data_IF_015944733717
#
_entry.id   IF_015944733717
#
_cell.length_a   1.000
_cell.length_b   1.000
_cell.length_c   1.000
_cell.angle_alpha   90.00
_cell.angle_beta   90.00
_cell.angle_gamma   90.00
#
_symmetry.space_group_name_H-M   'P 1'
#
loop_
_entity.id
_entity.type
_entity.pdbx_description
1 polymer ?
#
# COMPACT_ATOMS: atom_id res chain seq x y z
N UNK A 1 -39.01 -7.00 11.53
CA UNK A 1 -38.06 -7.59 10.68
C UNK A 1 -36.52 -7.11 10.72
N UNK A 2 -36.56 -5.34 10.51
CA UNK A 2 -35.13 -4.55 10.56
C UNK A 2 -34.45 -4.76 11.90
N UNK A 3 -35.51 -5.03 13.04
CA UNK A 3 -35.50 -5.21 14.62
C UNK A 3 -35.01 -6.94 14.95
N UNK A 4 -34.90 -8.05 14.02
CA UNK A 4 -35.02 -9.41 14.64
C UNK A 4 -33.54 -9.64 13.75
N UNK A 5 -32.83 -8.64 12.61
CA UNK A 5 -31.60 -8.85 12.05
C UNK A 5 -30.63 -7.69 13.31
N UNK A 6 -31.21 -6.74 13.69
CA UNK A 6 -30.69 -6.24 14.59
C UNK A 6 -29.94 -6.87 15.84
N UNK A 7 -30.80 -7.58 16.34
CA UNK A 7 -30.76 -8.40 17.37
C UNK A 7 -30.47 -9.25 16.94
N UNK A 8 -29.84 -9.85 16.12
CA UNK A 8 -28.81 -11.22 15.80
C UNK A 8 -27.35 -10.61 15.33
N UNK A 9 -27.47 -9.35 15.16
CA UNK A 9 -26.25 -8.65 14.72
C UNK A 9 -25.31 -8.38 16.12
N UNK A 10 -26.58 -7.92 17.36
CA UNK A 10 -25.85 -7.80 18.64
C UNK A 10 -25.56 -9.04 19.42
N UNK A 11 -25.98 -10.22 19.01
CA UNK A 11 -26.07 -11.63 19.61
C UNK A 11 -24.23 -11.64 19.37
N UNK A 12 -24.37 -11.74 17.75
CA UNK A 12 -22.71 -12.14 16.99
C UNK A 12 -21.84 -11.46 17.71
N UNK A 13 -21.54 -9.75 17.81
CA UNK A 13 -20.46 -9.52 17.92
C UNK A 13 -20.06 -9.72 19.61
N UNK A 14 -21.01 -10.00 20.34
CA UNK A 14 -20.98 -10.64 21.64
C UNK A 14 -20.55 -11.98 21.98
N UNK A 15 -21.03 -12.86 21.25
CA UNK A 15 -20.85 -14.20 20.95
C UNK A 15 -18.79 -14.07 20.56
N UNK A 16 -18.68 -13.37 18.99
CA UNK A 16 -17.11 -13.18 18.84
C UNK A 16 -16.44 -12.72 19.68
N UNK A 17 -17.10 -11.72 20.53
CA UNK A 17 -16.00 -10.69 21.43
C UNK A 17 -15.92 -12.07 22.70
N UNK A 18 -16.82 -12.53 23.32
CA UNK A 18 -16.66 -13.69 24.41
C UNK A 18 -15.71 -15.11 24.10
N UNK A 19 -16.07 -15.64 22.74
CA UNK A 19 -15.34 -17.40 22.68
C UNK A 19 -14.01 -17.29 21.30
N UNK A 20 -14.32 -15.70 20.57
CA UNK A 20 -13.69 -15.70 19.41
C UNK A 20 -14.12 -17.08 18.53
N UNK A 21 -15.38 -17.58 18.40
CA UNK A 21 -15.84 -18.78 17.91
C UNK A 21 -16.69 -18.41 16.90
N UNK A 22 -16.06 -18.06 15.91
CA UNK A 22 -16.33 -18.34 14.42
C UNK A 22 -17.48 -19.71 14.10
N UNK A 23 -17.48 -20.42 14.48
CA UNK A 23 -17.79 -21.93 13.73
C UNK A 23 -19.46 -21.38 14.24
N UNK A 24 -19.59 -20.64 15.46
CA UNK A 24 -21.47 -20.87 16.29
C UNK A 24 -21.73 -19.78 15.36
N UNK A 25 -20.71 -18.88 14.85
CA UNK A 25 -22.11 -17.75 14.06
C UNK A 25 -22.00 -17.82 12.65
N UNK A 26 -21.48 -18.95 12.29
CA UNK A 26 -20.82 -19.58 10.89
C UNK A 26 -22.29 -20.20 10.86
N UNK A 27 -22.58 -21.21 12.01
CA UNK A 27 -23.57 -22.29 12.35
C UNK A 27 -25.22 -21.45 12.30
N UNK A 28 -24.82 -20.75 13.10
CA UNK A 28 -26.02 -19.27 13.17
C UNK A 28 -26.49 -18.89 12.09
N UNK A 29 -25.66 -18.60 10.71
CA UNK A 29 -25.62 -17.65 9.78
C UNK A 29 -26.08 -19.23 8.26
N UNK A 30 -25.37 -20.49 8.57
CA UNK A 30 -26.02 -21.51 7.67
C UNK A 30 -26.67 -22.55 7.83
N UNK A 31 -27.36 -22.32 8.89
CA UNK A 31 -28.39 -23.70 9.02
C UNK A 31 -29.82 -23.36 8.99
N UNK A 32 -30.29 -21.51 8.87
CA UNK A 32 -31.07 -21.38 8.98
C UNK A 32 -31.50 -20.91 7.37
N UNK A 33 -32.24 -22.02 6.70
CA UNK A 33 -32.51 -21.44 4.70
C UNK A 33 -34.31 -20.37 5.46
N UNK A 34 -34.82 -20.14 6.45
CA UNK A 34 -35.57 -19.26 6.25
C UNK A 34 -35.33 -17.73 7.57
N UNK A 35 -33.67 -18.04 7.44
CA UNK A 35 -32.84 -16.81 8.62
C UNK A 35 -33.00 -15.60 7.33
N UNK A 36 -33.75 -15.28 7.97
CA UNK A 36 -33.57 -13.66 7.23
C UNK A 36 -32.41 -12.99 6.83
N UNK A 37 -31.29 -13.48 7.14
CA UNK A 37 -29.82 -13.04 7.03
C UNK A 37 -29.47 -13.49 5.85
N UNK A 38 -29.27 -15.07 5.11
CA UNK A 38 -29.46 -15.62 4.32
C UNK A 38 -29.73 -14.95 2.69
N UNK A 39 -31.10 -14.55 2.99
CA UNK A 39 -31.65 -13.87 1.78
C UNK A 39 -31.45 -12.38 1.82
N UNK A 40 -30.67 -11.34 3.00
CA UNK A 40 -30.25 -10.30 3.27
C UNK A 40 -29.08 -9.88 3.23
N UNK A 41 -28.52 -10.54 2.69
CA UNK A 41 -26.62 -10.24 2.91
C UNK A 41 -26.20 -8.94 3.00
N UNK A 42 -26.64 -7.85 2.11
CA UNK A 42 -26.42 -6.89 2.53
C UNK A 42 -27.39 -5.99 3.45
N UNK A 43 -28.46 -6.04 4.00
CA UNK A 43 -28.76 -5.56 4.73
C UNK A 43 -28.08 -6.34 6.40
N UNK A 44 -27.58 -7.22 6.15
CA UNK A 44 -26.92 -7.90 7.37
C UNK A 44 -25.70 -6.87 7.59
N UNK A 45 -25.12 -6.75 6.55
CA UNK A 45 -23.52 -5.98 6.51
C UNK A 45 -24.06 -4.55 6.91
N UNK A 46 -25.22 -3.89 6.45
CA UNK A 46 -25.45 -2.71 6.56
C UNK A 46 -25.52 -2.67 8.38
N UNK A 47 -26.37 -3.67 8.89
CA UNK A 47 -26.97 -3.44 10.26
C UNK A 47 -26.00 -3.57 11.23
N UNK A 48 -25.34 -4.64 10.54
CA UNK A 48 -24.25 -4.44 11.33
C UNK A 48 -23.38 -4.02 11.62
N UNK A 49 -22.54 -3.02 10.61
CA UNK A 49 -22.18 -1.53 10.48
C UNK A 49 -22.56 -0.67 11.30
N UNK A 50 -24.07 -0.73 11.29
CA UNK A 50 -24.40 0.51 11.82
C UNK A 50 -24.55 -0.22 13.39
N UNK A 51 -24.40 -1.18 13.70
CA UNK A 51 -24.84 -1.31 15.45
C UNK A 51 -23.18 -1.20 15.85
N UNK A 52 -22.02 -1.56 15.55
CA UNK A 52 -20.98 -0.80 15.67
C UNK A 52 -20.79 0.36 16.22
N UNK A 53 -21.72 1.03 15.20
CA UNK A 53 -21.20 2.58 15.41
C UNK A 53 -22.16 3.17 16.97
N UNK A 54 -22.93 2.46 17.09
CA UNK A 54 -23.90 2.83 18.45
C UNK A 54 -23.57 2.27 19.82
N UNK A 55 -22.06 1.22 20.12
CA UNK A 55 -21.28 1.12 20.84
C UNK A 55 -20.15 1.38 20.95
N UNK A 56 -19.29 1.90 20.19
CA UNK A 56 -17.87 3.12 20.36
C UNK A 56 -16.91 2.38 21.00
N UNK A 57 -16.26 1.42 20.39
CA UNK A 57 -14.55 1.64 20.00
C UNK A 57 -14.32 0.80 18.66
N UNK A 58 -13.24 1.25 18.92
CA UNK A 58 -12.32 0.56 17.30
C UNK A 58 -13.02 -0.99 17.22
N UNK A 59 -12.44 -1.40 18.62
CA UNK A 59 -12.07 -2.60 18.81
C UNK A 59 -13.39 -3.46 18.50
N UNK A 60 -14.30 -2.86 17.97
CA UNK A 60 -15.88 -3.79 17.76
C UNK A 60 -16.33 -3.26 16.42
N UNK A 61 -15.87 -2.52 15.78
CA UNK A 61 -15.70 -2.42 14.35
C UNK A 61 -14.74 -3.24 13.67
N UNK A 62 -13.75 -3.18 14.56
CA UNK A 62 -12.17 -4.55 14.34
C UNK A 62 -13.26 -6.11 13.76
N UNK A 63 -13.87 -6.30 15.17
CA UNK A 63 -15.01 -7.35 15.43
C UNK A 63 -15.76 -7.65 14.24
N UNK A 64 -16.10 -6.63 13.94
CA UNK A 64 -17.01 -6.64 12.64
C UNK A 64 -16.67 -6.83 11.65
N UNK A 65 -15.29 -6.56 11.28
CA UNK A 65 -14.57 -6.95 9.93
C UNK A 65 -13.65 -7.99 9.47
N UNK A 66 -13.57 -8.95 11.07
CA UNK A 66 -12.80 -10.05 11.30
C UNK A 66 -13.94 -11.25 10.57
N UNK A 67 -15.13 -10.81 11.15
CA UNK A 67 -16.67 -11.89 10.86
C UNK A 67 -16.76 -11.69 9.56
N UNK A 68 -16.82 -10.48 8.83
CA UNK A 68 -17.05 -10.60 7.92
C UNK A 68 -15.91 -10.80 6.44
N UNK A 69 -14.32 -11.07 6.81
CA UNK A 69 -13.45 -11.92 6.44
C UNK A 69 -13.51 -13.03 6.34
N UNK A 70 -14.01 -13.59 7.67
CA UNK A 70 -13.94 -14.97 7.75
C UNK A 70 -15.30 -15.57 6.85
N UNK A 71 -16.25 -15.12 6.86
CA UNK A 71 -17.25 -15.26 6.45
C UNK A 71 -17.39 -15.33 4.90
N UNK A 72 -16.66 -14.15 4.26
CA UNK A 72 -16.04 -14.31 3.03
C UNK A 72 -15.24 -15.26 2.49
N UNK A 73 -14.33 -15.68 3.71
CA UNK A 73 -13.42 -16.78 3.10
C UNK A 73 -14.16 -18.36 2.91
N UNK A 74 -15.35 -18.25 4.14
CA UNK A 74 -16.06 -19.32 3.60
C UNK A 74 -17.05 -19.46 2.96
N UNK A 75 -17.33 -18.58 2.11
CA UNK A 75 -18.35 -18.42 1.27
C UNK A 75 -19.72 -17.90 1.49
N UNK A 76 -19.88 -17.90 2.76
CA UNK A 76 -21.24 -17.48 3.46
C UNK A 76 -21.55 -16.02 2.65
N UNK A 77 -21.28 -15.21 2.69
CA UNK A 77 -21.30 -13.64 2.56
C UNK A 77 -20.47 -13.56 1.10
N UNK A 78 -20.53 -13.10 -0.01
CA UNK A 78 -20.65 -12.50 -1.37
C UNK A 78 -19.63 -11.05 -1.01
N UNK A 79 -18.72 -11.51 -1.87
CA UNK A 79 -17.81 -9.74 -2.18
C UNK A 79 -18.95 -8.30 -2.56
N UNK A 80 -19.85 -9.16 -3.03
CA UNK A 80 -20.88 -7.98 -3.60
C UNK A 80 -21.99 -7.56 -2.35
N UNK A 81 -22.09 -8.62 -1.44
CA UNK A 81 -22.99 -7.96 -0.55
C UNK A 81 -22.42 -6.72 0.78
N UNK A 82 -21.09 -7.42 0.52
CA UNK A 82 -19.97 -6.25 1.75
C UNK A 82 -20.06 -5.42 0.62
N UNK A 83 -19.61 -5.10 -0.33
CA UNK A 83 -19.35 -3.76 -1.17
C UNK A 83 -20.92 -3.04 -1.13
N UNK A 84 -21.96 -3.50 -1.48
CA UNK A 84 -23.06 -2.51 -1.34
C UNK A 84 -23.19 -2.63 -0.34
N UNK A 85 -23.46 -3.41 0.95
CA UNK A 85 -23.85 -3.32 2.59
C UNK A 85 -22.61 -1.95 3.05
N UNK A 86 -21.79 -1.80 2.93
CA UNK A 86 -20.52 -1.22 2.85
C UNK A 86 -20.91 0.85 2.29
N UNK A 87 -21.41 0.36 1.14
CA UNK A 87 -21.35 1.68 0.40
C UNK A 87 -22.68 2.14 0.58
N UNK A 88 -24.03 1.50 1.00
CA UNK A 88 -25.19 2.19 1.57
C UNK A 88 -25.17 2.43 2.94
N UNK A 89 -23.95 2.04 3.90
CA UNK A 89 -23.62 2.75 5.14
C UNK A 89 -23.12 4.45 4.75
N UNK A 90 -22.00 3.96 3.88
CA UNK A 90 -20.87 5.16 3.53
C UNK A 90 -21.86 6.08 2.89
N UNK A 91 -22.69 6.00 1.89
CA UNK A 91 -23.90 6.85 1.50
C UNK A 91 -24.31 7.96 2.66
N UNK A 92 -24.71 7.44 3.69
CA UNK A 92 -25.48 8.73 4.16
C UNK A 92 -24.37 9.24 5.42
N UNK A 93 -22.97 9.00 5.12
CA UNK A 93 -22.16 9.92 5.73
C UNK A 93 -22.41 11.23 6.69
N UNK A 94 -22.68 12.29 6.21
CA UNK A 94 -23.19 13.15 6.43
C UNK A 94 -24.04 13.39 7.94
N UNK A 95 -25.11 12.11 7.77
CA UNK A 95 -26.03 12.31 8.60
C UNK A 95 -25.23 11.85 9.57
N UNK A 96 -24.54 10.55 9.72
CA UNK A 96 -23.36 10.24 10.67
C UNK A 96 -22.24 11.07 11.22
N UNK A 97 -21.58 11.50 10.62
CA UNK A 97 -20.59 12.68 11.50
C UNK A 97 -21.38 13.45 12.09
N UNK A 98 -22.69 13.78 12.60
CA UNK A 98 -23.24 14.67 13.67
C UNK A 98 -23.17 13.97 14.86
N UNK A 99 -23.33 12.33 14.56
CA UNK A 99 -23.37 11.97 15.80
C UNK A 99 -21.74 11.09 16.15
N UNK A 100 -20.80 10.95 15.19
CA UNK A 100 -20.19 10.13 14.77
C UNK A 100 -18.74 11.08 14.69
N UNK A 101 -18.03 11.64 14.96
CA UNK A 101 -17.05 12.50 14.68
C UNK A 101 -15.81 11.70 13.49
N UNK A 102 -15.86 10.58 14.07
CA UNK A 102 -14.36 9.60 13.73
C UNK A 102 -15.33 8.57 12.75
N UNK A 103 -16.10 8.90 12.06
CA UNK A 103 -17.11 7.28 11.57
C UNK A 103 -16.70 7.21 10.59
N UNK A 104 -15.52 8.21 9.28
CA UNK A 104 -14.82 7.13 8.46
C UNK A 104 -13.69 6.11 8.86
N UNK A 105 -13.05 6.63 9.83
CA UNK A 105 -12.18 5.67 11.09
C UNK A 105 -12.69 4.40 11.64
N UNK A 106 -13.66 4.42 11.96
CA UNK A 106 -14.85 3.28 12.45
C UNK A 106 -15.32 2.64 10.99
N UNK A 107 -15.55 3.12 10.34
CA UNK A 107 -15.94 2.40 8.76
C UNK A 107 -14.56 1.52 8.18
N UNK A 108 -13.76 2.43 8.26
CA UNK A 108 -12.09 1.87 8.11
C UNK A 108 -11.52 0.91 9.12
N UNK A 109 -11.48 0.88 10.14
CA UNK A 109 -11.49 -0.54 10.96
C UNK A 109 -12.36 -1.69 10.53
N UNK A 110 -13.83 -1.63 10.28
CA UNK A 110 -14.30 -2.60 9.23
C UNK A 110 -14.17 -2.95 7.91
N UNK A 111 -12.74 -2.40 6.96
CA UNK A 111 -12.57 -2.91 5.92
C UNK A 111 -10.99 -3.20 5.81
N UNK A 112 -10.39 -2.76 7.10
CA UNK A 112 -8.91 -3.49 6.95
C UNK A 112 -8.28 -4.54 7.48
N UNK A 113 -9.31 -5.52 8.13
CA UNK A 113 -9.40 -7.07 8.44
C UNK A 113 -9.53 -7.53 6.89
N UNK A 114 -10.61 -7.11 6.25
CA UNK A 114 -10.68 -7.16 4.74
C UNK A 114 -9.89 -7.43 4.06
N UNK A 115 -8.92 -6.20 3.75
CA UNK A 115 -8.01 -6.36 3.74
C UNK A 115 -7.05 -6.77 3.65
N UNK A 116 -6.50 -7.42 4.80
CA UNK A 116 -5.32 -8.18 5.62
C UNK A 116 -5.52 -9.69 5.52
N UNK A 117 -6.95 -10.28 5.04
CA UNK A 117 -7.27 -11.62 5.36
C UNK A 117 -6.47 -12.17 4.33
N UNK A 118 -5.80 -13.28 4.25
CA UNK A 118 -4.68 -14.42 3.13
C UNK A 118 -5.74 -14.82 2.17
N UNK A 119 -7.19 -14.74 3.01
CA UNK A 119 -8.04 -16.26 2.13
C UNK A 119 -9.54 -15.25 1.65
N UNK A 120 -9.13 -14.44 1.93
CA UNK A 120 -10.09 -13.03 1.70
C UNK A 120 -10.19 -12.82 0.15
N UNK A 121 -11.03 -13.37 -1.08
CA UNK A 121 -10.72 -12.79 -2.09
C UNK A 121 -11.10 -11.07 -2.26
N UNK A 122 -11.24 -10.04 -1.23
CA UNK A 122 -11.38 -8.65 -1.37
C UNK A 122 -10.06 -8.23 -1.36
N UNK A 123 -10.15 -7.18 -1.77
CA UNK A 123 -8.83 -6.43 -2.82
C UNK A 123 -9.25 -4.67 -2.98
N UNK A 124 -8.61 -4.03 -3.83
CA UNK A 124 -8.40 -2.34 -4.25
C UNK A 124 -9.77 -2.20 -4.82
N UNK A 125 -9.70 -2.95 -5.55
CA UNK A 125 -11.32 -2.71 -6.49
C UNK A 125 -12.70 -3.18 -5.35
N UNK A 126 -12.90 -4.37 -4.83
CA UNK A 126 -13.79 -4.06 -3.61
C UNK A 126 -13.84 -2.49 -3.05
N UNK A 127 -12.83 -2.02 -2.45
CA UNK A 127 -12.68 -0.76 -1.79
C UNK A 127 -12.90 0.16 -2.61
N UNK A 128 -13.13 0.23 -4.18
CA UNK A 128 -13.13 1.29 -4.92
C UNK A 128 -14.81 1.10 -4.91
N UNK A 129 -15.10 -0.22 -5.07
CA UNK A 129 -17.12 -0.34 -4.88
C UNK A 129 -17.55 0.26 -3.57
N UNK A 130 -17.14 -0.31 -2.19
CA UNK A 130 -17.50 -0.14 -1.34
C UNK A 130 -17.64 1.74 -1.28
N UNK A 131 -16.68 2.31 -1.47
CA UNK A 131 -16.60 4.00 -1.58
C UNK A 131 -17.40 4.89 -2.64
N UNK A 132 -18.34 3.83 -3.30
CA UNK A 132 -19.09 4.68 -4.83
C UNK A 132 -20.12 5.47 -4.52
N UNK A 133 -20.37 5.93 -2.91
CA UNK A 133 -21.37 7.04 -2.85
C UNK A 133 -20.87 8.36 -2.32
N UNK A 134 -19.28 7.86 -1.97
CA UNK A 134 -18.61 8.84 -1.54
C UNK A 134 -17.71 9.82 -2.55
N UNK A 135 -17.48 9.15 -3.42
CA UNK A 135 -16.83 9.92 -4.43
C UNK A 135 -17.06 11.41 -5.11
N UNK A 136 -16.23 12.35 -5.13
CA UNK A 136 -14.98 12.07 -5.08
C UNK A 136 -14.48 12.85 -3.87
N UNK A 137 -15.52 13.47 -3.12
CA UNK A 137 -15.49 14.58 -2.26
C UNK A 137 -14.68 13.60 -0.87
N UNK A 138 -15.40 12.31 -0.14
CA UNK A 138 -15.22 11.74 1.12
C UNK A 138 -14.18 10.51 0.61
N UNK A 139 -14.37 9.85 -0.92
CA UNK A 139 -13.40 9.07 -0.47
C UNK A 139 -12.12 9.27 -0.34
N UNK A 140 -11.28 10.41 -0.33
CA UNK A 140 -10.18 10.38 -0.05
C UNK A 140 -9.91 10.20 1.19
N UNK A 141 -10.48 11.17 2.29
CA UNK A 141 -10.52 11.14 3.80
C UNK A 141 -10.52 9.71 4.34
N UNK A 142 -11.67 8.84 3.50
CA UNK A 142 -12.18 7.28 3.90
C UNK A 142 -10.64 6.39 3.53
N UNK A 143 -10.27 6.61 2.29
CA UNK A 143 -9.10 5.84 1.81
C UNK A 143 -7.80 5.93 2.71
N UNK A 144 -7.58 7.36 2.98
CA UNK A 144 -6.69 7.41 4.32
C UNK A 144 -6.66 6.79 5.48
N UNK A 145 -8.13 6.69 6.18
CA UNK A 145 -8.33 6.04 7.61
C UNK A 145 -8.23 4.42 7.24
N UNK A 146 -8.55 3.95 6.02
CA UNK A 146 -7.78 2.24 5.89
C UNK A 146 -6.38 2.48 5.61
N UNK A 147 -5.67 2.86 4.86
CA UNK A 147 -4.34 2.81 4.83
C UNK A 147 -3.87 2.96 6.27
N UNK A 148 -4.54 4.21 7.19
CA UNK A 148 -4.00 4.18 8.15
C UNK A 148 -4.11 2.91 9.17
N UNK A 149 -5.34 2.30 9.35
CA UNK A 149 -5.50 1.14 10.04
C UNK A 149 -4.93 -0.07 9.38
N UNK A 150 -4.52 -0.13 8.21
CA UNK A 150 -4.02 -1.25 7.62
C UNK A 150 -2.45 -1.09 8.20
N UNK A 151 -1.44 0.54 8.39
CA UNK A 151 -0.56 0.33 8.52
C UNK A 151 -0.27 0.46 10.50
N UNK A 152 -1.67 0.95 10.82
CA UNK A 152 -1.74 0.40 12.68
C UNK A 152 -2.12 -0.87 12.99
N UNK A 153 -2.45 -2.58 12.09
CA UNK A 153 -2.83 -3.23 12.82
C UNK A 153 -1.80 -4.11 12.92
N UNK A 154 -1.31 -4.50 14.68
CA UNK A 154 0.03 -5.27 14.83
C UNK A 154 -0.06 -6.47 15.19
N UNK A 155 -1.04 -7.38 14.59
CA UNK A 155 -1.06 -8.55 14.43
C UNK A 155 0.41 -9.36 14.38
N UNK A 156 0.80 -9.62 15.55
CA UNK A 156 2.19 -10.39 16.07
C UNK A 156 3.13 -10.53 15.15
N UNK A 157 4.16 -10.44 15.77
CA UNK A 157 5.75 -10.44 15.72
C UNK A 157 6.06 -12.21 15.59
N UNK A 158 5.82 -12.72 14.72
CA UNK A 158 6.13 -13.76 13.72
C UNK A 158 6.66 -13.61 12.61
N UNK A 159 8.08 -13.85 12.45
CA UNK A 159 8.59 -13.66 11.05
C UNK A 159 8.11 -14.52 10.00
N UNK A 160 7.09 -15.28 9.77
CA UNK A 160 7.18 -16.19 8.53
C UNK A 160 5.42 -15.61 8.54
N UNK A 161 4.32 -14.36 9.23
CA UNK A 161 3.41 -14.28 8.65
C UNK A 161 3.08 -12.66 9.12
N UNK A 162 3.08 -11.49 8.26
CA UNK A 162 3.61 -10.49 8.42
C UNK A 162 1.97 -10.19 7.79
N UNK A 163 1.40 -9.53 8.60
CA UNK A 163 0.43 -9.50 9.09
C UNK A 163 -0.36 -7.55 8.85
N UNK A 164 0.00 -6.70 8.05
CA UNK A 164 0.31 -5.54 8.32
C UNK A 164 1.12 -4.38 7.52
N UNK A 165 1.06 -3.38 7.51
CA UNK A 165 2.37 -2.52 7.17
C UNK A 165 2.25 -2.25 5.75
N UNK A 166 3.58 -0.84 5.12
CA UNK A 166 3.43 -0.69 3.55
C UNK A 166 3.58 -1.50 2.72
N UNK A 167 4.41 -2.65 3.18
CA UNK A 167 4.67 -3.81 2.16
C UNK A 167 3.27 -4.27 2.23
N UNK A 168 2.51 -4.91 2.54
CA UNK A 168 1.27 -5.56 2.79
C UNK A 168 0.84 -4.87 1.77
N UNK A 169 0.37 -3.52 1.42
CA UNK A 169 -0.45 -2.49 0.91
C UNK A 169 0.10 -2.32 -0.73
N UNK A 170 1.33 -2.31 -0.68
CA UNK A 170 1.93 -2.48 -2.15
C UNK A 170 1.27 -4.13 -2.93
N UNK A 171 1.89 -5.10 -1.95
CA UNK A 171 1.35 -5.97 -2.48
C UNK A 171 0.22 -6.75 -2.73
N UNK A 172 -0.65 -6.18 -1.93
CA UNK A 172 -2.43 -6.28 -2.34
C UNK A 172 -3.13 -5.14 -3.50
N UNK A 173 -2.37 -4.32 -3.54
CA UNK A 173 -2.34 -2.95 -4.65
C UNK A 173 -1.57 -3.67 -5.91
N UNK A 174 -0.66 -4.36 -5.96
CA UNK A 174 -0.13 -5.40 -7.44
C UNK A 174 -1.06 -6.46 -7.65
N UNK A 175 -1.08 -7.17 -6.52
CA UNK A 175 -2.28 -8.14 -6.60
C UNK A 175 -3.75 -7.72 -7.22
N UNK A 176 -4.43 -6.77 -7.00
CA UNK A 176 -5.42 -6.06 -7.64
C UNK A 176 -5.15 -5.75 -9.23
N UNK A 177 -6.84 -6.22 -9.93
CA UNK A 177 -6.83 -6.09 -11.10
C UNK A 177 -6.64 -3.95 -11.51
N UNK A 178 -5.75 -3.38 -12.07
CA UNK A 178 -5.44 -2.08 -12.24
C UNK A 178 -6.83 -1.05 -11.55
N UNK A 179 -6.11 -0.68 -10.38
CA UNK A 179 -7.35 0.42 -10.17
C UNK A 179 -6.24 1.95 -10.11
N UNK A 180 -6.82 2.82 -10.34
CA UNK A 180 -6.07 4.33 -11.15
C UNK A 180 -6.25 5.33 -9.08
N UNK A 181 -5.01 5.87 -8.86
CA UNK A 181 -5.28 6.31 -7.73
C UNK A 181 -6.39 7.58 -7.30
N UNK A 182 -6.76 7.53 -8.74
CA UNK A 182 -8.47 9.78 -9.49
C UNK A 182 -9.55 8.67 -8.70
N UNK A 183 -9.46 7.50 -8.25
CA UNK A 183 -10.86 6.92 -8.26
C UNK A 183 -10.66 6.87 -6.76
N UNK A 184 -10.04 7.13 -5.50
CA UNK A 184 -9.92 7.30 -4.41
C UNK A 184 -9.70 8.77 -3.76
N UNK A 185 -8.92 9.54 -4.82
CA UNK A 185 -7.97 10.26 -4.53
C UNK A 185 -7.37 11.29 -5.79
N UNK A 186 -8.09 12.10 -6.04
CA UNK A 186 -7.97 13.09 -7.13
C UNK A 186 -6.57 13.71 -7.17
N UNK A 187 -5.75 13.65 -7.96
CA UNK A 187 -3.85 14.05 -7.96
C UNK A 187 -3.73 15.79 -7.37
N UNK A 188 -4.61 16.45 -7.10
CA UNK A 188 -4.25 17.84 -6.77
C UNK A 188 -4.48 17.53 -4.83
N UNK A 189 -4.62 16.44 -4.26
CA UNK A 189 -4.74 16.73 -3.12
C UNK A 189 -3.11 16.12 -2.06
N UNK A 190 -2.83 14.98 -4.03
CA UNK A 190 -1.76 14.36 -3.06
C UNK A 190 -0.33 15.14 -2.21
N UNK A 191 -0.50 16.56 -2.75
CA UNK A 191 0.41 17.42 -1.69
C UNK A 191 0.14 17.61 -0.31
N UNK A 192 -0.97 17.39 -0.26
CA UNK A 192 -1.75 17.98 1.47
C UNK A 192 -1.17 16.11 2.36
N UNK A 193 -0.92 14.87 1.72
CA UNK A 193 -0.76 14.11 2.68
C UNK A 193 1.23 13.14 2.30
N UNK A 194 1.64 13.79 1.50
CA UNK A 194 2.90 13.65 1.62
C UNK A 194 3.65 13.72 2.86
N UNK A 195 3.70 14.21 3.91
CA UNK A 195 4.50 14.70 5.07
C UNK A 195 4.50 13.56 6.12
N UNK A 196 3.60 12.57 6.19
CA UNK A 196 3.70 10.91 6.12
C UNK A 196 4.13 10.15 4.73
N UNK A 197 5.85 9.98 5.18
CA UNK A 197 7.09 9.09 4.48
C UNK A 197 6.50 7.87 4.13
N UNK A 198 5.87 7.34 4.88
CA UNK A 198 4.82 6.18 4.11
C UNK A 198 3.74 5.96 3.21
N UNK A 199 2.84 6.92 3.83
CA UNK A 199 1.74 7.11 3.10
C UNK A 199 1.79 7.72 1.80
N UNK A 200 2.58 8.90 2.22
CA UNK A 200 2.72 9.83 1.06
C UNK A 200 4.11 8.91 0.40
N UNK A 201 4.74 8.42 0.11
CA UNK A 201 5.29 7.86 -1.07
C UNK A 201 4.24 6.61 -1.27
N UNK A 202 4.10 6.48 -0.71
CA UNK A 202 3.08 5.04 -1.47
C UNK A 202 1.51 5.85 -2.02
N UNK A 203 1.09 6.67 -2.10
CA UNK A 203 0.04 7.60 -3.26
C UNK A 203 1.13 8.36 -3.92
N UNK A 204 2.09 8.82 -3.61
CA UNK A 204 2.54 9.40 -4.92
C UNK A 204 3.28 8.34 -5.92
N UNK A 205 3.58 7.09 -5.60
CA UNK A 205 4.49 6.16 -6.77
C UNK A 205 3.19 5.63 -7.35
N UNK A 206 1.82 5.29 -6.45
CA UNK A 206 0.88 4.92 -7.21
C UNK A 206 0.38 6.37 -8.36
N UNK A 207 0.20 7.18 -8.18
CA UNK A 207 -0.24 8.53 -8.85
C UNK A 207 1.40 8.65 -10.26
N UNK A 208 2.45 8.35 -10.15
CA UNK A 208 3.46 8.52 -10.97
C UNK A 208 2.86 7.22 -12.15
N UNK A 209 2.25 6.12 -11.48
CA UNK A 209 2.12 5.14 -12.26
C UNK A 209 1.14 5.00 -13.06
N UNK A 210 0.08 5.59 -12.15
CA UNK A 210 -1.05 5.34 -13.28
C UNK A 210 -0.51 6.23 -14.44
N UNK A 211 0.05 7.67 -14.65
CA UNK A 211 0.72 8.17 -15.58
C UNK A 211 1.71 7.69 -16.36
N UNK A 212 2.30 6.81 -16.15
CA UNK A 212 3.59 5.98 -16.79
C UNK A 212 2.70 4.86 -17.58
N UNK A 213 1.65 4.10 -16.99
CA UNK A 213 0.93 3.02 -17.25
C UNK A 213 -0.02 3.79 -18.64
N UNK A 214 -0.34 5.36 -18.66
CA UNK A 214 -1.19 5.40 -19.86
C UNK A 214 0.32 6.35 -20.68
N UNK A 215 1.46 6.24 -20.76
CA UNK A 215 2.28 6.63 -21.45
C UNK A 215 2.78 5.56 -22.56
N UNK A 216 3.04 5.91 -23.13
CA UNK A 216 3.77 5.07 -24.64
C UNK A 216 5.49 5.26 -24.38
N UNK A 217 6.10 3.97 -23.81
CA UNK A 217 7.26 3.96 -23.53
C UNK A 217 8.45 5.18 -24.25
N UNK A 218 8.33 5.60 -25.66
CA UNK A 218 9.20 6.44 -26.25
C UNK A 218 8.77 8.16 -25.25
N UNK A 219 7.82 8.24 -24.79
CA UNK A 219 7.20 9.98 -24.01
C UNK A 219 7.17 9.63 -22.35
N UNK A 220 7.47 8.67 -21.89
CA UNK A 220 7.82 8.90 -20.38
C UNK A 220 8.65 9.32 -20.17
N UNK A 221 9.38 9.82 -20.33
CA UNK A 221 10.16 11.00 -19.81
C UNK A 221 9.48 12.60 -19.93
N UNK A 222 9.01 13.12 -21.00
CA UNK A 222 8.65 14.54 -21.10
C UNK A 222 7.18 14.31 -20.33
N UNK A 223 6.44 13.23 -20.36
CA UNK A 223 4.88 12.88 -20.02
C UNK A 223 4.57 13.26 -18.53
N UNK A 224 5.68 12.10 -17.92
CA UNK A 224 5.85 12.51 -16.60
C UNK A 224 6.59 13.27 -15.67
N UNK A 225 7.29 14.36 -16.73
CA UNK A 225 8.21 15.18 -16.19
C UNK A 225 7.20 16.67 -16.31
N UNK A 226 6.31 16.52 -17.20
CA UNK A 226 5.16 17.55 -17.66
C UNK A 226 4.36 17.58 -16.21
N UNK A 227 3.76 16.43 -15.60
CA UNK A 227 2.88 15.92 -15.03
C UNK A 227 3.33 16.03 -13.65
N UNK A 228 4.45 16.09 -13.19
CA UNK A 228 5.19 16.09 -12.27
C UNK A 228 5.29 17.61 -12.13
N UNK A 229 5.70 18.27 -12.64
CA UNK A 229 5.97 19.62 -12.56
C UNK A 229 4.66 20.62 -12.69
N UNK A 230 3.66 20.08 -12.71
CA UNK A 230 2.06 20.52 -12.69
C UNK A 230 1.41 20.57 -11.62
N UNK A 231 1.55 19.23 -11.08
CA UNK A 231 0.76 18.58 -9.89
C UNK A 231 1.05 18.53 -8.47
N UNK A 232 2.78 18.28 -8.30
CA UNK A 232 3.83 18.26 -7.26
C UNK A 232 4.21 19.32 -6.97
N UNK A 233 4.30 19.58 -5.64
CA UNK A 233 4.87 21.16 -5.24
C UNK A 233 6.16 20.76 -5.09
N UNK A 234 6.96 21.99 -5.12
CA UNK A 234 8.16 22.17 -5.44
C UNK A 234 9.03 21.38 -4.16
N UNK A 235 8.35 21.92 -2.70
CA UNK A 235 8.93 21.41 -1.55
C UNK A 235 8.52 19.86 -1.56
N UNK A 236 7.71 18.96 -1.90
CA UNK A 236 7.63 17.70 -1.80
C UNK A 236 8.93 17.29 -3.38
N UNK A 237 9.23 18.34 -4.14
CA UNK A 237 9.74 16.99 -5.49
C UNK A 237 11.33 17.64 -4.87
N UNK A 238 11.62 18.28 -3.88
CA UNK A 238 13.07 18.52 -3.10
C UNK A 238 13.40 17.35 -2.32
N UNK A 239 12.44 16.44 -1.66
CA UNK A 239 12.70 15.64 -0.70
C UNK A 239 13.02 14.07 -1.04
N UNK A 240 14.04 13.94 -0.87
CA UNK A 240 14.81 12.40 -1.36
C UNK A 240 13.65 11.18 -1.43
N UNK A 241 12.66 11.25 -0.18
CA UNK A 241 11.66 10.83 -0.56
C UNK A 241 10.89 10.24 -1.70
N UNK A 242 10.81 11.81 -2.52
CA UNK A 242 10.59 11.80 -3.81
C UNK A 242 11.13 10.59 -5.07
N UNK A 243 12.18 10.32 -4.64
CA UNK A 243 13.03 9.63 -5.71
C UNK A 243 12.85 8.23 -5.59
N UNK A 244 12.38 7.79 -4.27
CA UNK A 244 11.78 6.61 -3.85
C UNK A 244 10.60 6.48 -4.18
N UNK A 245 9.42 7.33 -4.29
CA UNK A 245 7.97 7.37 -4.41
C UNK A 245 8.59 6.67 -6.79
N UNK A 246 9.31 7.44 -7.26
CA UNK A 246 9.65 7.75 -8.82
C UNK A 246 9.99 6.39 -8.40
N UNK A 247 10.85 5.85 -8.11
CA UNK A 247 12.09 4.46 -8.38
C UNK A 247 10.75 3.36 -8.43
N UNK A 248 10.09 3.63 -7.47
CA UNK A 248 8.92 2.45 -7.11
C UNK A 248 7.66 2.61 -8.15
N UNK A 249 7.68 3.59 -8.59
CA UNK A 249 6.00 3.48 -10.26
C UNK A 249 6.84 3.14 -11.24
N UNK A 250 8.06 3.36 -11.35
CA UNK A 250 9.19 2.94 -12.06
C UNK A 250 9.61 1.68 -12.60
N UNK A 251 9.43 0.77 -11.36
CA UNK A 251 9.83 -0.53 -10.84
C UNK A 251 7.99 -1.00 -11.49
N UNK A 252 7.08 -0.90 -11.08
CA UNK A 252 5.40 -1.59 -11.29
C UNK A 252 5.23 -1.01 -12.75
N UNK A 253 5.38 0.00 -13.51
CA UNK A 253 5.25 0.46 -14.88
C UNK A 253 5.95 -1.13 -15.64
N UNK A 254 7.28 -1.45 -15.27
CA UNK A 254 7.86 -2.51 -15.99
C UNK A 254 7.71 -3.75 -15.31
N UNK A 255 7.14 -4.05 -14.43
CA UNK A 255 6.28 -5.14 -13.98
C UNK A 255 5.35 -5.27 -15.15
N UNK A 256 4.31 -4.71 -14.92
CA UNK A 256 3.25 -4.75 -16.03
C UNK A 256 3.22 -4.48 -17.53
N UNK A 257 4.82 -3.85 -17.73
CA UNK A 257 4.95 -3.86 -19.15
C UNK A 257 5.74 -5.14 -20.01
N UNK A 258 5.23 -6.20 -18.96
CA UNK A 258 6.24 -7.77 -19.69
C UNK A 258 7.59 -7.20 -19.97
N UNK A 259 8.35 -6.27 -19.81
CA UNK A 259 9.87 -6.36 -19.70
C UNK A 259 9.98 -7.49 -18.79
N UNK A 260 11.34 -8.09 -19.89
CA UNK A 260 12.19 -9.26 -18.64
C UNK A 260 12.78 -7.73 -17.98
N UNK A 261 13.36 -8.59 -16.40
CA UNK A 261 14.29 -7.79 -15.37
C UNK A 261 15.40 -6.93 -16.40
N UNK A 262 16.47 -7.04 -17.34
CA UNK A 262 16.89 -6.88 -18.18
C UNK A 262 16.52 -5.43 -19.03
N UNK A 263 15.24 -5.97 -19.04
CA UNK A 263 14.91 -4.41 -19.68
C UNK A 263 13.87 -3.35 -18.91
N UNK A 264 14.25 -3.27 -17.13
CA UNK A 264 14.05 -2.59 -16.79
C UNK A 264 14.99 -1.13 -16.60
N UNK A 265 14.15 0.18 -16.11
CA UNK A 265 15.30 1.23 -16.66
C UNK A 265 15.63 1.32 -17.92
N UNK A 266 14.71 1.35 -18.99
CA UNK A 266 14.98 1.94 -20.60
C UNK A 266 15.77 3.50 -20.39
N UNK A 267 16.15 3.84 -21.78
CA UNK A 267 16.59 5.02 -21.27
C UNK A 267 15.74 6.38 -20.84
N UNK A 268 14.39 6.24 -21.45
CA UNK A 268 13.38 7.35 -20.59
C UNK A 268 13.40 7.50 -19.24
N UNK A 269 13.44 6.24 -18.94
CA UNK A 269 13.29 5.89 -17.05
C UNK A 269 14.41 6.54 -16.16
N UNK A 270 16.19 5.98 -17.03
CA UNK A 270 17.38 6.23 -16.53
C UNK A 270 16.92 8.27 -16.95
N UNK A 271 16.86 8.74 -17.93
CA UNK A 271 16.74 10.51 -17.62
C UNK A 271 16.09 11.03 -16.68
N UNK A 272 14.47 10.31 -16.09
CA UNK A 272 14.23 11.09 -15.56
C UNK A 272 14.72 10.83 -13.90
N UNK A 273 15.23 9.48 -13.58
CA UNK A 273 15.66 9.18 -12.14
C UNK A 273 16.74 10.37 -12.33
N UNK A 274 17.97 10.15 -13.52
CA UNK A 274 18.69 11.21 -13.66
C UNK A 274 18.42 13.01 -13.84
N UNK A 275 17.40 13.16 -14.18
CA UNK A 275 16.48 13.99 -13.68
C UNK A 275 16.46 14.79 -12.11
N UNK A 276 15.75 13.71 -11.67
CA UNK A 276 15.15 14.09 -10.06
C UNK A 276 16.54 13.96 -9.01
N UNK A 277 16.98 13.16 -9.38
CA UNK A 277 18.44 12.53 -8.44
C UNK A 277 19.52 14.01 -8.44
N UNK A 278 19.43 14.36 -9.84
CA UNK A 278 20.49 15.90 -9.61
C UNK A 278 19.62 17.29 -10.43
N UNK A 279 18.89 17.26 -9.84
CA UNK A 279 17.76 18.35 -10.36
C UNK A 279 18.08 19.14 -9.51
N UNK A 280 18.08 20.87 -9.86
CA UNK A 280 19.72 21.60 -8.95
C UNK A 280 20.92 21.88 -8.47
N UNK A 281 21.88 22.03 -8.89
CA UNK A 281 22.65 21.96 -8.23
C UNK A 281 22.95 22.42 -6.55
N UNK A 282 22.59 20.91 -6.26
CA UNK A 282 22.59 20.01 -4.94
C UNK A 282 23.80 19.87 -4.25
N UNK A 283 24.17 20.32 -3.48
CA UNK A 283 25.20 20.13 -2.60
C UNK A 283 25.43 17.96 -3.02
N UNK A 284 26.75 17.66 -2.92
CA UNK A 284 26.86 16.00 -2.41
C UNK A 284 26.03 15.60 -1.75
N UNK A 285 26.39 15.67 -0.35
CA UNK A 285 25.07 14.92 0.54
C UNK A 285 23.82 14.69 0.17
N UNK A 286 23.13 15.74 -0.73
CA UNK A 286 21.78 15.97 -1.08
C UNK A 286 21.59 15.14 -2.04
N UNK A 287 22.34 14.85 -2.92
CA UNK A 287 22.43 13.97 -4.40
C UNK A 287 22.85 12.48 -3.64
N UNK A 288 23.77 12.03 -2.54
CA UNK A 288 23.98 10.59 -1.86
C UNK A 288 22.70 10.56 -0.96
N UNK A 289 21.69 11.57 -0.57
CA UNK A 289 20.65 11.35 0.03
C UNK A 289 19.19 10.51 -0.72
N UNK A 290 19.40 10.86 -2.09
CA UNK A 290 18.68 10.90 -3.17
C UNK A 290 18.96 9.79 -3.91
N UNK A 291 20.10 9.35 -3.63
CA UNK A 291 20.86 7.89 -4.83
C UNK A 291 20.13 6.90 -3.75
N UNK A 292 20.61 7.12 -2.42
CA UNK A 292 20.06 5.73 -1.16
C UNK A 292 18.67 6.02 -1.10
N UNK A 293 17.81 6.94 -1.32
CA UNK A 293 16.06 6.85 -1.49
C UNK A 293 15.71 6.03 -2.89
N UNK A 294 16.58 6.01 -3.70
CA UNK A 294 16.27 5.16 -5.46
C UNK A 294 16.68 3.60 -4.70
N UNK A 295 17.67 3.19 -4.33
CA UNK A 295 17.96 1.73 -3.10
C UNK A 295 16.79 1.31 -2.62
N UNK A 296 16.60 2.25 -0.98
CA UNK A 296 15.16 1.93 -0.84
C UNK A 296 14.03 1.83 -1.63
N UNK A 297 13.60 2.18 -2.83
CA UNK A 297 12.36 2.07 -3.29
C UNK A 297 12.90 0.84 -4.30
N UNK A 298 13.92 0.02 -4.77
CA UNK A 298 13.93 -0.99 -5.16
C UNK A 298 13.69 -2.03 -3.74
N UNK A 299 14.26 -1.90 -2.74
CA UNK A 299 14.72 -2.81 -1.85
C UNK A 299 12.80 -3.10 -0.92
N UNK A 300 12.03 -2.04 -1.06
CA UNK A 300 10.79 -2.02 -0.89
C UNK A 300 10.22 -2.72 -1.94
N UNK A 301 10.22 -2.61 -3.28
CA UNK A 301 10.15 -3.89 -4.27
C UNK A 301 10.14 -4.67 -4.30
N UNK A 302 11.44 -5.03 -3.89
CA UNK A 302 11.90 -6.58 -4.21
C UNK A 302 11.13 -7.13 -3.08
N UNK A 303 10.74 -6.89 -1.44
CA UNK A 303 10.31 -7.25 -0.43
C UNK A 303 8.63 -7.63 -0.96
N UNK A 304 8.30 -6.46 -1.65
CA UNK A 304 6.64 -6.34 -1.66
C UNK A 304 6.32 -7.39 -2.76
N UNK A 305 7.22 -8.39 -3.64
CA UNK A 305 7.11 -9.09 -4.31
C UNK A 305 8.24 -10.42 -4.22
N UNK A 306 8.12 -10.61 -2.73
CA UNK A 306 8.64 -11.71 -2.24
C UNK A 306 9.90 -12.06 -2.54
N UNK A 307 11.05 -11.36 -2.98
CA UNK A 307 12.16 -11.54 -2.88
C UNK A 307 13.02 -12.29 -4.59
N UNK A 308 12.06 -11.29 -5.51
CA UNK A 308 12.67 -12.41 -7.07
C UNK A 308 14.02 -12.55 -7.20
N UNK A 309 14.55 -13.42 -7.54
CA UNK A 309 15.52 -14.05 -7.54
C UNK A 309 16.34 -13.47 -9.05
N UNK A 310 18.10 -12.60 -8.24
CA UNK A 310 18.54 -11.64 -9.03
C UNK A 310 18.22 -10.07 -9.60
N UNK A 311 16.83 -9.71 -9.01
CA UNK A 311 16.15 -8.74 -9.20
C UNK A 311 17.04 -7.34 -8.71
N UNK A 312 17.21 -7.65 -7.62
CA UNK A 312 18.26 -6.56 -6.84
C UNK A 312 19.94 -6.34 -7.60
N UNK A 313 19.98 -7.28 -7.68
CA UNK A 313 21.36 -7.24 -8.36
C UNK A 313 21.47 -6.69 -9.71
N UNK A 314 20.77 -7.26 -10.18
CA UNK A 314 20.47 -6.99 -12.11
C UNK A 314 20.21 -5.48 -11.76
N UNK A 315 19.45 -4.72 -10.90
CA UNK A 315 19.13 -2.87 -10.76
C UNK A 315 20.24 -2.45 -10.17
N UNK A 316 20.58 -2.73 -9.21
CA UNK A 316 21.88 -2.27 -8.42
C UNK A 316 23.38 -2.22 -9.72
N UNK A 317 23.07 -3.13 -10.26
CA UNK A 317 24.33 -2.85 -11.51
C UNK A 317 24.37 -2.14 -12.79
N UNK A 318 22.97 -1.93 -13.15
CA UNK A 318 22.42 -1.45 -14.04
C UNK A 318 22.68 0.13 -13.54
N UNK A 319 22.09 0.50 -12.44
CA UNK A 319 22.34 1.95 -12.12
C UNK A 319 23.40 2.28 -11.86
N UNK A 320 24.36 1.23 -11.41
CA UNK A 320 26.01 1.75 -10.75
C UNK A 320 27.02 1.70 -12.21
N UNK A 321 26.64 0.78 -13.58
CA UNK A 321 26.96 1.41 -14.55
C UNK A 321 26.95 2.38 -15.58
N UNK A 322 25.31 3.05 -15.18
CA UNK A 322 24.45 4.12 -15.94
C UNK A 322 25.26 5.21 -15.34
N UNK A 323 25.67 4.58 -14.32
CA UNK A 323 26.51 6.41 -13.06
C UNK A 323 25.31 7.25 -12.73
N UNK A 324 23.92 6.25 -12.06
CA UNK A 324 23.09 6.89 -11.75
C UNK A 324 22.97 7.00 -10.33
N UNK A 325 23.93 5.49 -9.37
CA UNK A 325 24.20 5.65 -7.88
C UNK A 325 25.58 5.79 -8.33
N UNK A 326 26.31 6.44 -7.25
CA UNK A 326 27.33 6.23 -6.51
C UNK A 326 27.84 5.28 -6.23
N UNK A 327 29.09 4.64 -5.85
CA UNK A 327 29.38 3.71 -5.03
C UNK A 327 29.34 4.15 -3.26
N UNK A 328 29.53 5.41 -3.25
CA UNK A 328 29.58 5.91 -1.90
C UNK A 328 27.87 6.28 -1.29
N UNK A 329 27.21 6.20 -2.30
CA UNK A 329 25.69 5.96 -2.24
C UNK A 329 25.34 4.52 -1.60
N UNK A 330 26.06 3.40 -2.81
CA UNK A 330 25.85 2.13 -1.91
C UNK A 330 26.46 1.48 -0.45
N UNK A 331 27.15 2.19 -0.03
CA UNK A 331 28.35 1.83 0.77
C UNK A 331 27.30 2.81 2.01
N UNK A 332 27.08 4.00 2.08
CA UNK A 332 26.06 4.55 2.86
C UNK A 332 24.62 3.37 2.99
N UNK A 333 24.18 3.08 1.72
CA UNK A 333 22.87 2.34 2.32
C UNK A 333 23.44 0.80 2.88
N UNK A 334 24.48 0.61 2.32
CA UNK A 334 24.85 -0.84 3.21
C UNK A 334 25.21 -0.87 4.66
N UNK A 335 25.60 0.13 5.01
CA UNK A 335 26.67 0.39 6.37
C UNK A 335 25.02 1.24 7.56
N UNK A 336 23.85 1.85 6.46
CA UNK A 336 23.13 2.27 7.33
C UNK A 336 21.99 1.69 7.93
N UNK A 337 22.61 0.97 9.12
CA UNK A 337 21.61 -0.12 10.11
C UNK A 337 20.85 0.95 10.66
N UNK A 338 20.47 1.78 10.42
CA UNK A 338 19.51 2.77 11.26
C UNK A 338 17.59 2.65 10.15
N UNK A 339 16.76 2.96 10.71
CA UNK A 339 15.97 3.01 10.39
C UNK A 339 15.48 4.63 10.07
N UNK A 340 15.34 4.45 8.67
CA UNK A 340 15.00 5.79 8.38
C UNK A 340 13.60 6.28 8.00
N UNK A 341 13.25 7.38 8.66
CA UNK A 341 11.76 7.63 8.20
C UNK A 341 10.39 7.16 7.51
N UNK A 342 9.85 6.17 7.57
CA UNK A 342 9.00 5.93 6.79
C UNK A 342 8.72 4.38 5.97
N UNK A 343 9.79 3.47 7.05
CA UNK A 343 10.11 1.92 6.87
C UNK A 343 8.95 1.42 8.27
N UNK A 344 8.80 0.13 8.11
CA UNK A 344 8.01 -1.12 8.89
C UNK A 344 9.04 -1.35 9.37
N UNK A 345 9.17 -1.93 10.48
CA UNK A 345 9.76 -3.27 11.46
C UNK A 345 10.22 -4.40 10.29
N UNK A 346 9.09 -4.61 9.74
CA UNK A 346 9.00 -5.34 8.02
C UNK A 346 10.27 -5.41 7.34
N UNK A 347 11.11 -4.79 6.77
CA UNK A 347 12.14 -4.44 5.95
C UNK A 347 13.39 -5.00 6.44
N UNK A 348 13.39 -5.04 7.28
CA UNK A 348 14.73 -5.87 8.50
C UNK A 348 15.57 -6.74 7.94
N UNK A 349 15.27 -7.22 6.36
CA UNK A 349 16.45 -8.09 6.59
C UNK A 349 16.60 -7.60 4.39
N UNK A 350 17.47 -6.58 4.72
CA UNK A 350 18.53 -6.81 3.62
C UNK A 350 19.09 -8.10 3.16
N UNK A 351 18.97 -8.48 2.22
CA UNK A 351 18.87 -9.89 1.99
C UNK A 351 20.75 -9.93 1.36
N UNK A 352 21.31 -9.58 2.67
CA UNK A 352 23.13 -9.71 2.29
C UNK A 352 23.64 -11.01 1.45
N UNK A 353 23.34 -11.51 1.54
CA UNK A 353 23.77 -12.90 0.11
C UNK A 353 23.90 -12.29 -1.54
N UNK A 354 22.81 -11.22 -1.38
CA UNK A 354 22.42 -11.07 -2.77
C UNK A 354 23.56 -9.58 -2.58
N UNK A 355 23.60 -8.70 -1.81
CA UNK A 355 24.58 -7.79 -1.59
C UNK A 355 26.03 -7.68 -1.90
N UNK A 356 26.08 -9.55 -1.00
CA UNK A 356 27.81 -9.72 -0.85
C UNK A 356 28.16 -9.98 -1.77
N UNK A 357 27.81 -10.17 -3.21
CA UNK A 357 27.69 -10.68 -4.47
C UNK A 357 27.81 -9.56 -5.52
N UNK A 358 27.49 -8.63 -5.12
CA UNK A 358 27.26 -6.99 -6.22
C UNK A 358 28.86 -6.49 -5.30
N UNK A 359 28.82 -6.55 -4.00
CA UNK A 359 29.83 -5.86 -3.21
C UNK A 359 31.30 -5.99 -3.31
N UNK A 360 31.61 -7.41 -3.43
CA UNK A 360 32.72 -8.39 -3.46
C UNK A 360 33.97 -7.75 -4.95
N UNK A 361 33.28 -7.79 -5.88
CA UNK A 361 34.11 -7.08 -6.58
C UNK A 361 34.37 -5.98 -7.01
N UNK A 362 33.67 -4.73 -6.66
CA UNK A 362 33.94 -3.54 -6.01
C UNK A 362 34.76 -2.95 -5.09
N UNK A 363 35.28 -4.51 -4.12
CA UNK A 363 35.95 -3.60 -2.88
C UNK A 363 37.62 -4.41 -3.14
N UNK A 364 37.33 -5.50 -4.43
CA UNK A 364 38.44 -6.52 -4.99
C UNK A 364 39.41 -5.04 -5.66
N UNK A 365 38.75 -4.40 -6.53
CA UNK A 365 39.18 -3.64 -7.49
C UNK A 365 39.71 -1.97 -6.79
N UNK A 366 39.57 -2.05 -5.73
CA UNK A 366 39.92 -1.09 -4.49
C UNK A 366 41.28 -1.45 -3.64
N UNK A 367 41.62 -2.70 -3.57
CA UNK A 367 42.90 -3.13 -3.52
C UNK A 367 43.68 -3.31 -4.24
N UNK A 368 43.71 -3.01 -5.35
CA UNK A 368 44.96 -3.24 -6.39
C UNK A 368 45.23 -1.57 -7.08
N UNK A 369 44.27 -0.74 -6.76
CA UNK A 369 45.05 1.04 -7.00
C UNK A 369 45.46 1.27 -5.82
N UNK A 370 44.99 0.74 -4.63
CA UNK A 370 46.36 1.34 -3.64
C UNK A 370 47.69 1.27 -3.35
N UNK A 371 47.81 -0.50 -4.38
CA UNK A 371 49.13 -0.63 -4.42
C UNK A 371 50.08 -0.44 -5.50
N UNK A 372 49.82 0.75 -6.33
CA UNK A 372 50.74 1.45 -7.39
C UNK A 372 51.61 2.60 -7.35
N UNK A 373 51.28 2.77 -5.61
CA UNK A 373 52.64 3.90 -5.59
C UNK A 373 53.36 3.66 -4.28
N UNK A 374 54.36 2.62 -4.41
CA UNK A 374 55.91 2.57 -4.08
C UNK A 374 56.38 3.01 -4.69
#
# INVERSE_FOLDING_TARGET
MANQINMKCKNMLIEYEQMQNVDDIIYSLSEDETSVIGTRHEEFVKSMALITLDSIPITRTTVAGNIFAELLSKKILSMEAITRGIDAVLKYWNDYLIDYPQFFSYIAAIIAPLLLSQNAFFDFNNLKDCCASIRPDNSTKFFIEVLNKILSSKETQNIKEQLGGILWIYNKWLASEYVPLDIFMPYNQINKYFENDRIGVFLLSIAMYDKLKMTGRKLIHDKLHSWISTNISVEIIKCPQFVRALTIAIIIECLNSNSSYEDFFVHGHVKLLTYYIRSEPLLGPEILAREVQCLYGIQIMSAALEYPEGMVLRLFHKLYQDSIISKESFEIWKKDDKFNAGFDEDLETKNLAVLNSFFLPLELNNSDEDDTYE
#
